data_IF_780750876634
#
_entry.id   IF_780750876634
#
_cell.length_a   1.000
_cell.length_b   1.000
_cell.length_c   1.000
_cell.angle_alpha   90.00
_cell.angle_beta   90.00
_cell.angle_gamma   90.00
#
_symmetry.space_group_name_H-M   'P 1'
#
loop_
_entity.id
_entity.type
_entity.pdbx_description
1 polymer ?
#
# COMPACT_ATOMS: atom_id res chain seq x y z
N UNK A 1 47.02 -17.16 75.73
CA UNK A 1 45.96 -17.14 74.89
C UNK A 1 44.57 -16.93 75.52
N UNK A 2 43.72 -15.48 75.32
CA UNK A 2 42.69 -16.19 74.71
C UNK A 2 42.74 -15.52 73.11
N UNK A 3 42.06 -16.12 72.04
CA UNK A 3 41.66 -15.76 70.56
C UNK A 3 40.41 -14.73 70.98
N UNK A 4 40.57 -13.50 69.67
CA UNK A 4 39.05 -12.62 69.91
C UNK A 4 38.03 -13.37 68.51
N UNK A 5 37.55 -13.73 69.26
CA UNK A 5 36.22 -14.04 68.73
C UNK A 5 35.41 -13.02 67.55
N UNK A 6 35.38 -13.56 66.24
CA UNK A 6 34.78 -12.48 65.28
C UNK A 6 33.37 -12.49 65.13
N UNK A 7 32.74 -11.32 65.30
CA UNK A 7 31.25 -11.46 65.45
C UNK A 7 30.57 -11.21 64.08
N UNK A 8 30.08 -12.04 63.37
CA UNK A 8 29.39 -12.06 61.69
C UNK A 8 28.38 -11.02 62.36
N UNK A 9 27.90 -10.06 61.35
CA UNK A 9 26.67 -9.42 61.26
C UNK A 9 25.41 -10.34 61.22
N UNK A 10 24.30 -9.97 61.46
CA UNK A 10 23.02 -10.91 60.92
C UNK A 10 22.82 -10.42 59.43
N UNK A 11 22.42 -11.51 58.58
CA UNK A 11 21.94 -11.34 57.74
C UNK A 11 20.47 -10.78 57.62
N UNK A 12 20.53 -9.26 57.60
CA UNK A 12 19.50 -8.86 57.26
C UNK A 12 18.03 -9.66 56.62
N UNK A 13 17.31 -10.04 57.04
CA UNK A 13 16.05 -10.65 56.14
C UNK A 13 15.45 -9.14 55.31
N UNK A 14 15.81 -9.23 54.57
CA UNK A 14 15.15 -8.36 53.04
C UNK A 14 14.05 -9.01 53.46
N UNK A 15 12.81 -8.39 53.26
CA UNK A 15 11.16 -8.57 54.30
C UNK A 15 10.39 -8.81 52.49
N UNK A 16 9.98 -9.92 52.25
CA UNK A 16 8.84 -10.70 51.88
C UNK A 16 8.33 -9.70 50.61
N UNK A 17 7.85 -8.56 51.61
CA UNK A 17 7.39 -7.62 50.59
C UNK A 17 7.88 -6.76 49.56
N UNK A 18 8.96 -6.67 49.45
CA UNK A 18 9.68 -6.30 48.13
C UNK A 18 9.59 -7.06 47.27
N UNK A 19 9.79 -7.96 47.26
CA UNK A 19 9.78 -8.84 46.17
C UNK A 19 8.67 -9.04 45.59
N UNK A 20 7.44 -8.98 46.27
CA UNK A 20 5.91 -8.66 45.28
C UNK A 20 5.60 -7.24 44.78
N UNK A 21 6.75 -6.03 45.13
CA UNK A 21 6.69 -5.49 44.34
C UNK A 21 7.00 -4.70 43.27
N UNK A 22 8.05 -5.72 42.90
CA UNK A 22 8.30 -6.03 41.65
C UNK A 22 8.37 -6.89 40.21
N UNK A 23 7.16 -7.87 40.86
CA UNK A 23 6.89 -8.78 40.20
C UNK A 23 5.44 -8.24 39.39
N UNK A 24 4.88 -7.15 39.85
CA UNK A 24 3.58 -6.54 39.34
C UNK A 24 3.65 -5.41 38.16
N UNK A 25 5.61 -5.20 37.86
CA UNK A 25 5.76 -4.09 36.74
C UNK A 25 6.50 -5.25 35.25
N UNK A 26 6.79 -6.45 36.04
CA UNK A 26 7.19 -6.97 35.02
C UNK A 26 5.96 -7.80 33.90
N UNK A 27 4.94 -7.99 34.50
CA UNK A 27 3.42 -8.47 33.94
C UNK A 27 3.10 -7.35 33.04
N UNK A 28 3.31 -6.18 33.24
CA UNK A 28 2.37 -4.77 32.37
C UNK A 28 3.48 -5.02 31.19
N UNK A 29 4.63 -5.32 31.00
CA UNK A 29 5.38 -5.40 29.58
C UNK A 29 5.46 -6.46 28.85
N UNK A 30 4.57 -7.72 29.15
CA UNK A 30 4.04 -8.95 28.62
C UNK A 30 2.75 -8.13 27.89
N UNK A 31 1.68 -7.55 28.42
CA UNK A 31 0.74 -7.24 28.03
C UNK A 31 0.07 -6.58 26.92
N UNK A 32 1.32 -5.32 27.16
CA UNK A 32 1.81 -4.40 25.72
C UNK A 32 2.21 -5.21 24.46
N UNK A 33 2.78 -6.10 24.47
CA UNK A 33 2.97 -7.02 23.40
C UNK A 33 2.23 -7.60 22.37
N UNK A 34 1.22 -8.15 22.94
CA UNK A 34 0.40 -8.55 21.75
C UNK A 34 -0.70 -7.45 20.77
N UNK A 35 -0.79 -6.30 21.61
CA UNK A 35 -1.56 -5.33 20.99
C UNK A 35 -0.33 -4.37 19.39
N UNK A 36 0.56 -4.64 19.88
CA UNK A 36 0.93 -4.10 19.01
C UNK A 36 1.40 -5.54 17.40
N UNK A 37 1.49 -6.85 17.83
CA UNK A 37 1.41 -7.64 16.78
C UNK A 37 0.23 -7.74 15.96
N UNK A 38 -0.86 -8.08 16.84
CA UNK A 38 -2.06 -7.67 16.52
C UNK A 38 -2.59 -6.68 15.09
N UNK A 39 -2.14 -5.67 15.76
CA UNK A 39 -2.19 -4.47 14.57
C UNK A 39 -1.04 -4.29 13.50
N UNK A 40 -0.02 -4.78 13.46
CA UNK A 40 0.41 -5.37 12.03
C UNK A 40 0.00 -6.59 11.54
N UNK A 41 -0.50 -7.43 12.14
CA UNK A 41 -1.06 -8.51 11.55
C UNK A 41 -2.22 -7.62 10.44
N UNK A 42 -3.07 -7.20 11.14
CA UNK A 42 -4.55 -6.67 10.76
C UNK A 42 -3.81 -5.51 9.57
N UNK A 43 -3.19 -4.33 9.75
CA UNK A 43 -2.36 -3.76 8.94
C UNK A 43 -1.62 -4.47 7.22
N UNK A 44 -1.04 -5.02 7.71
CA UNK A 44 -0.86 -6.41 6.32
C UNK A 44 -1.73 -7.45 5.40
N UNK A 45 -3.41 -7.96 6.38
CA UNK A 45 -3.76 -8.11 5.83
C UNK A 45 -4.73 -7.14 4.97
N UNK A 46 -4.94 -6.47 5.21
CA UNK A 46 -6.01 -5.25 4.96
C UNK A 46 -5.27 -4.63 3.43
N UNK A 47 -3.41 -4.38 3.73
CA UNK A 47 -2.68 -3.82 2.51
C UNK A 47 -3.02 -5.11 1.29
N UNK A 48 -2.56 -6.42 1.60
CA UNK A 48 -2.71 -7.90 0.72
C UNK A 48 -4.33 -7.85 0.06
N UNK A 49 -5.02 -7.79 1.05
CA UNK A 49 -6.61 -7.48 0.39
C UNK A 49 -6.91 -6.47 -0.78
N UNK A 50 -6.14 -5.22 -0.47
CA UNK A 50 -6.25 -4.12 -1.54
C UNK A 50 -5.21 -3.99 -2.39
N UNK A 51 -4.41 -5.23 -2.75
CA UNK A 51 -3.22 -5.73 -3.50
C UNK A 51 -4.07 -6.49 -4.17
N UNK A 52 -4.89 -7.72 -4.22
CA UNK A 52 -5.49 -8.52 -5.03
C UNK A 52 -6.38 -7.58 -5.01
N UNK A 53 -7.43 -6.81 -4.81
CA UNK A 53 -8.40 -6.01 -4.95
C UNK A 53 -7.92 -5.21 -6.65
N UNK A 54 -6.63 -4.36 -6.52
CA UNK A 54 -5.88 -3.88 -7.59
C UNK A 54 -5.62 -4.74 -8.62
N UNK A 55 -5.39 -6.02 -8.09
CA UNK A 55 -4.79 -6.97 -9.22
C UNK A 55 -5.89 -7.31 -10.48
N UNK A 56 -7.40 -7.87 -9.33
CA UNK A 56 -8.39 -8.23 -10.28
C UNK A 56 -8.96 -6.58 -10.98
N UNK A 57 -9.19 -5.49 -10.01
CA UNK A 57 -9.56 -4.43 -11.25
C UNK A 57 -8.97 -4.22 -12.57
N UNK A 58 -7.63 -3.92 -12.15
CA UNK A 58 -6.33 -3.45 -13.64
C UNK A 58 -6.00 -4.46 -14.26
N UNK A 59 -6.47 -5.64 -13.92
CA UNK A 59 -5.89 -7.00 -14.80
C UNK A 59 -4.34 -6.98 -15.03
N UNK A 60 -3.49 -6.45 -13.87
CA UNK A 60 -1.50 -6.85 -13.83
C UNK A 60 -1.89 -7.47 -12.31
N UNK A 61 -0.89 -8.47 -12.53
CA UNK A 61 -0.62 -9.18 -11.18
C UNK A 61 0.47 -8.66 -10.82
N UNK A 62 1.25 -8.01 -11.25
CA UNK A 62 2.91 -7.51 -10.65
C UNK A 62 2.98 -6.17 -10.37
N UNK A 63 1.53 -5.64 -9.91
CA UNK A 63 1.99 -4.58 -8.66
C UNK A 63 2.46 -4.23 -7.54
N UNK A 64 3.68 -3.15 -7.38
CA UNK A 64 4.03 -2.80 -6.60
C UNK A 64 3.18 -2.65 -5.49
N UNK A 65 3.57 -3.49 -4.06
CA UNK A 65 2.88 -3.76 -2.82
C UNK A 65 3.34 -2.49 -2.29
N UNK A 66 4.35 -1.28 -2.73
CA UNK A 66 5.04 -0.34 -1.78
C UNK A 66 4.18 0.97 -2.34
N UNK A 67 3.54 0.98 -3.93
CA UNK A 67 2.84 1.29 -4.48
C UNK A 67 1.80 1.76 -3.84
N UNK A 68 0.64 0.34 -3.50
CA UNK A 68 -0.49 -0.27 -3.18
C UNK A 68 -0.34 0.05 -1.67
N UNK A 69 0.13 0.24 -0.98
CA UNK A 69 0.25 0.74 0.63
C UNK A 69 0.48 2.34 0.41
N UNK A 70 0.94 3.15 -0.37
CA UNK A 70 1.12 4.99 -0.08
C UNK A 70 -0.36 5.02 -1.13
N UNK A 71 -1.28 4.39 -1.90
CA UNK A 71 -2.23 4.30 -2.55
C UNK A 71 -3.66 4.34 -1.60
N UNK A 72 -3.77 2.99 -0.57
CA UNK A 72 -4.49 2.83 0.14
C UNK A 72 -4.10 4.05 1.07
N UNK A 73 -3.12 4.47 1.53
CA UNK A 73 -3.10 5.26 3.06
C UNK A 73 -3.38 6.61 2.92
N UNK A 74 -3.06 6.77 1.36
CA UNK A 74 -3.51 8.58 0.94
C UNK A 74 -4.86 8.60 0.70
N UNK A 75 -5.58 7.72 -0.08
CA UNK A 75 -6.98 7.57 -0.03
C UNK A 75 -8.11 7.45 1.26
N UNK A 76 -7.76 6.53 2.09
CA UNK A 76 -7.70 6.20 3.70
C UNK A 76 -7.67 7.54 4.39
N UNK A 77 -6.51 8.47 4.71
CA UNK A 77 -5.73 9.53 5.23
C UNK A 77 -7.06 10.80 4.64
N UNK A 78 -7.19 10.99 2.93
CA UNK A 78 -8.29 12.09 2.52
C UNK A 78 -9.67 11.88 2.88
N UNK A 79 -9.77 10.74 2.93
CA UNK A 79 -11.87 10.01 3.82
C UNK A 79 -11.09 8.69 4.88
N UNK A 80 -11.45 8.99 5.90
CA UNK A 80 -11.05 8.05 6.67
C UNK A 80 -12.57 7.11 6.57
N UNK A 81 -13.65 7.32 6.41
CA UNK A 81 -14.56 6.53 5.44
C UNK A 81 -14.41 5.41 4.60
N UNK A 82 -13.17 5.70 3.69
CA UNK A 82 -12.76 4.82 2.87
C UNK A 82 -12.35 3.51 3.31
N UNK A 83 -11.29 3.63 4.27
CA UNK A 83 -11.18 1.94 5.11
C UNK A 83 -12.03 1.09 4.93
N UNK A 84 -13.39 1.91 5.31
CA UNK A 84 -14.33 0.94 5.28
C UNK A 84 -14.92 0.08 4.07
N UNK A 85 -14.85 0.97 2.96
CA UNK A 85 -15.47 0.79 1.40
C UNK A 85 -14.40 0.20 1.11
N UNK A 86 -13.12 -0.04 1.11
CA UNK A 86 -11.86 -0.84 0.32
C UNK A 86 -12.30 -2.26 1.46
N UNK A 87 -12.34 -2.28 2.26
CA UNK A 87 -12.85 -3.51 3.48
C UNK A 87 -14.13 -4.18 2.56
N UNK A 88 -15.01 -3.57 2.61
CA UNK A 88 -16.09 -4.49 2.13
C UNK A 88 -15.82 -4.68 -0.25
N UNK A 89 -14.95 -3.89 -0.51
CA UNK A 89 -14.96 -4.23 -1.57
C UNK A 89 -13.74 -5.19 -1.74
N UNK A 90 -12.45 -5.91 -0.80
CA UNK A 90 -11.89 -6.43 -0.75
C UNK A 90 -12.58 -8.03 -0.25
N UNK A 91 -14.13 -7.72 0.46
CA UNK A 91 -14.74 -8.87 0.41
C UNK A 91 -15.51 -9.25 -0.82
N UNK A 92 -16.04 -8.26 -1.31
CA UNK A 92 -16.38 -8.23 -2.81
C UNK A 92 -15.99 -9.39 -3.60
N UNK A 93 -14.52 -8.83 -3.72
CA UNK A 93 -13.19 -9.28 -4.93
C UNK A 93 -12.75 -10.56 -5.05
N UNK A 94 -13.13 -11.26 -3.43
CA UNK A 94 -13.29 -12.68 -2.77
C UNK A 94 -13.92 -13.58 -3.67
N UNK A 95 -15.33 -12.95 -3.55
CA UNK A 95 -16.41 -14.01 -4.54
C UNK A 95 -16.35 -13.60 -5.76
N UNK A 96 -15.36 -12.50 -6.68
CA UNK A 96 -16.11 -12.23 -8.07
C UNK A 96 -15.45 -13.18 -9.10
N UNK A 97 -15.70 -13.52 -9.83
CA UNK A 97 -15.55 -13.94 -11.33
C UNK A 97 -14.32 -12.99 -12.14
N UNK A 98 -14.75 -11.99 -12.40
CA UNK A 98 -13.78 -10.97 -12.96
C UNK A 98 -14.05 -9.63 -12.62
N UNK A 99 -13.40 -8.39 -13.30
CA UNK A 99 -13.18 -7.56 -12.70
C UNK A 99 -14.68 -6.66 -13.32
N UNK A 100 -15.09 -7.71 -14.20
CA UNK A 100 -16.94 -6.84 -14.23
C UNK A 100 -18.04 -7.37 -13.48
N UNK A 101 -17.45 -8.18 -13.32
CA UNK A 101 -18.52 -8.87 -11.96
C UNK A 101 -18.18 -8.22 -10.37
N UNK A 102 -17.28 -7.82 -10.18
CA UNK A 102 -16.56 -7.18 -9.05
C UNK A 102 -17.80 -5.38 -9.18
N UNK A 103 -16.97 -4.77 -10.13
CA UNK A 103 -17.74 -3.61 -10.95
C UNK A 103 -19.23 -3.72 -10.72
N UNK A 104 -19.80 -4.66 -11.02
CA UNK A 104 -21.28 -4.53 -10.68
C UNK A 104 -21.86 -4.66 -9.69
N UNK A 105 -21.17 -5.89 -8.68
CA UNK A 105 -21.49 -5.98 -7.04
C UNK A 105 -20.73 -4.77 -6.89
N UNK A 106 -20.15 -4.10 -6.72
CA UNK A 106 -19.86 -2.97 -6.15
C UNK A 106 -20.87 -1.38 -6.56
N UNK A 107 -21.45 -1.52 -7.70
CA UNK A 107 -22.61 -0.50 -8.01
C UNK A 107 -23.54 -1.23 -7.09
N UNK A 108 -24.04 -2.49 -7.05
CA UNK A 108 -24.85 -2.77 -6.30
C UNK A 108 -25.06 -2.63 -4.27
N UNK A 109 -23.88 -2.41 -4.11
CA UNK A 109 -23.08 -1.93 -3.26
C UNK A 109 -23.38 -0.61 -2.47
N UNK A 110 -23.31 -0.01 -3.94
CA UNK A 110 -23.06 2.06 -3.70
C UNK A 110 -21.44 2.10 -3.48
N UNK A 111 -20.72 0.71 -3.97
CA UNK A 111 -19.13 1.49 -3.93
C UNK A 111 -18.63 1.63 -5.08
N UNK A 112 -18.80 2.09 -6.22
CA UNK A 112 -18.81 2.31 -7.93
C UNK A 112 -18.33 3.40 -7.78
N UNK A 113 -17.91 4.77 -6.88
CA UNK A 113 -16.99 5.46 -6.75
C UNK A 113 -16.14 5.22 -6.45
N UNK A 114 -15.87 4.31 -5.16
CA UNK A 114 -14.45 3.62 -4.97
C UNK A 114 -13.72 2.90 -5.55
N UNK A 115 -14.23 2.31 -6.68
CA UNK A 115 -13.86 1.21 -7.57
C UNK A 115 -12.92 2.21 -8.47
N UNK A 116 -13.59 3.27 -8.56
CA UNK A 116 -13.30 4.34 -9.68
C UNK A 116 -11.90 5.03 -9.24
N UNK A 117 -11.94 5.40 -7.98
CA UNK A 117 -11.07 6.09 -7.42
C UNK A 117 -9.93 5.27 -7.41
N UNK A 118 -9.59 3.86 -6.98
CA UNK A 118 -9.00 3.17 -6.94
C UNK A 118 -8.23 3.10 -8.43
N UNK A 119 -8.83 2.78 -9.42
CA UNK A 119 -8.59 2.24 -10.53
C UNK A 119 -7.96 3.69 -11.15
N UNK A 120 -8.60 4.67 -11.40
CA UNK A 120 -7.91 6.00 -11.07
C UNK A 120 -6.71 6.48 -10.81
N UNK A 121 -6.14 5.92 -9.29
CA UNK A 121 -5.22 6.16 -8.55
C UNK A 121 -4.07 5.49 -9.41
N UNK A 122 -4.46 4.17 -10.08
CA UNK A 122 -3.04 3.05 -10.62
C UNK A 122 -2.79 3.68 -11.90
N UNK A 123 -3.84 4.16 -12.27
CA UNK A 123 -3.41 4.12 -13.54
C UNK A 123 -2.73 5.91 -14.12
N UNK A 124 -3.48 6.40 -13.68
CA UNK A 124 -3.19 8.15 -13.50
C UNK A 124 -1.44 7.83 -12.36
N UNK A 125 -1.14 7.46 -11.78
CA UNK A 125 -0.39 7.50 -10.69
C UNK A 125 -0.89 8.65 -9.40
N UNK A 126 -1.75 9.14 -9.31
CA UNK A 126 -2.23 10.36 -9.07
C UNK A 126 -3.43 10.16 -8.03
N UNK A 127 -3.61 10.92 -7.09
CA UNK A 127 -5.12 10.39 -6.27
C UNK A 127 -5.48 12.37 -6.01
N UNK A 128 -6.69 12.34 -6.89
CA UNK A 128 -7.29 13.89 -6.82
C UNK A 128 -8.44 13.80 -5.12
N UNK A 129 -7.48 14.20 -3.99
CA UNK A 129 -7.79 14.34 -3.23
C UNK A 129 -8.59 15.82 -2.71
N UNK A 130 -9.67 15.97 -1.78
CA UNK A 130 -10.66 17.46 -1.55
C UNK A 130 -9.50 18.47 -1.27
N UNK A 131 -8.42 18.35 -0.35
CA UNK A 131 -7.97 19.80 -0.69
C UNK A 131 -6.41 20.07 -2.00
N UNK A 132 -6.09 18.71 -2.01
CA UNK A 132 -4.85 18.80 -3.22
C UNK A 132 -4.57 17.44 -3.55
N UNK A 133 -4.30 17.59 -4.83
CA UNK A 133 -4.11 16.34 -6.04
C UNK A 133 -2.37 16.01 -5.87
N UNK A 134 -2.11 14.33 -5.08
CA UNK A 134 -0.88 13.72 -4.40
C UNK A 134 -1.21 13.12 -5.54
N UNK A 135 0.86 13.38 -6.12
CA UNK A 135 1.34 11.77 -7.26
C UNK A 135 1.77 11.07 -5.79
N UNK A 136 1.60 9.86 -6.17
CA UNK A 136 1.90 8.36 -6.22
C UNK A 136 2.88 8.02 -6.22
N UNK A 137 2.90 8.17 -7.99
CA UNK A 137 3.95 7.07 -8.51
C UNK A 137 3.93 7.83 -10.03
N UNK A 138 4.65 8.47 -10.31
CA UNK A 138 4.89 8.78 -11.99
C UNK A 138 5.00 7.82 -13.19
N UNK A 139 6.47 7.63 -12.90
CA UNK A 139 6.93 6.41 -13.63
C UNK A 139 6.43 5.13 -13.87
N UNK A 140 5.58 4.83 -13.00
CA UNK A 140 5.07 3.22 -12.81
C UNK A 140 3.51 3.58 -12.95
N UNK A 141 3.37 4.23 -13.57
CA UNK A 141 1.16 4.69 -13.65
C UNK A 141 1.05 4.06 -15.06
N UNK A 142 0.01 3.26 -14.62
CA UNK A 142 -0.20 2.37 -15.41
C UNK A 142 -0.70 2.75 -16.76
N UNK A 143 -1.02 3.78 -17.31
CA UNK A 143 -1.83 4.35 -18.21
C UNK A 143 -0.62 4.54 -19.25
N UNK A 144 0.96 4.43 -19.39
CA UNK A 144 2.27 4.09 -19.46
C UNK A 144 2.35 2.87 -20.27
N UNK A 145 2.04 2.18 -19.30
CA UNK A 145 2.46 0.21 -19.89
C UNK A 145 1.51 0.08 -21.50
N UNK A 146 0.42 0.42 -21.75
CA UNK A 146 -0.41 -0.22 -23.33
C UNK A 146 0.12 0.68 -24.65
N UNK A 147 1.63 1.77 -24.08
CA UNK A 147 1.99 2.24 -24.79
C UNK A 147 3.69 1.81 -25.09
N UNK A 148 4.19 1.39 -23.84
CA UNK A 148 5.67 1.47 -24.17
C UNK A 148 6.13 0.84 -24.98
N UNK A 149 5.83 0.48 -26.26
CA UNK A 149 6.70 -0.22 -27.60
C UNK A 149 6.78 0.90 -28.60
N UNK A 150 5.65 2.00 -28.15
CA UNK A 150 5.66 3.14 -29.16
C UNK A 150 6.20 4.50 -28.22
N UNK A 151 6.06 4.69 -27.34
CA UNK A 151 5.97 6.06 -26.55
C UNK A 151 6.63 5.45 -24.99
N UNK A 152 7.74 6.74 -24.35
CA UNK A 152 8.44 6.70 -23.09
C UNK A 152 7.48 7.59 -22.50
N UNK A 153 7.74 7.38 -20.93
CA UNK A 153 7.34 7.73 -19.76
C UNK A 153 7.64 9.10 -20.04
N UNK A 154 7.02 10.34 -19.71
CA UNK A 154 7.68 11.54 -20.46
C UNK A 154 8.66 11.97 -18.91
N UNK A 155 10.00 12.77 -19.45
CA UNK A 155 11.23 13.02 -18.84
C UNK A 155 11.86 12.02 -18.66
N UNK A 156 11.78 11.15 -19.08
CA UNK A 156 13.02 9.48 -19.33
C UNK A 156 12.86 9.40 -20.56
N UNK A 157 14.66 9.07 -20.52
CA UNK A 157 15.16 9.15 -21.53
C UNK A 157 15.74 7.73 -21.91
N UNK A 158 14.83 6.40 -22.43
CA UNK A 158 15.08 5.19 -22.59
C UNK A 158 15.61 4.79 -23.87
N UNK A 159 15.38 5.46 -25.19
CA UNK A 159 16.02 5.09 -26.36
C UNK A 159 17.13 5.36 -27.14
N UNK A 160 17.15 6.74 -26.27
CA UNK A 160 18.43 7.66 -27.39
C UNK A 160 17.73 9.01 -27.78
N UNK A 161 18.85 9.71 -28.22
CA UNK A 161 17.81 10.89 -29.20
C UNK A 161 17.27 10.48 -30.69
N UNK A 162 16.47 10.93 -31.17
CA UNK A 162 15.51 10.65 -32.38
C UNK A 162 15.63 9.30 -32.20
N UNK A 163 15.19 8.53 -31.69
CA UNK A 163 14.94 6.96 -31.85
C UNK A 163 13.46 6.72 -32.60
N UNK A 164 12.73 8.00 -31.90
CA UNK A 164 11.70 7.84 -33.35
C UNK A 164 11.37 7.77 -34.57
N UNK A 165 13.15 8.23 -34.96
CA UNK A 165 13.20 8.21 -37.00
C UNK A 165 13.29 7.13 -37.27
N UNK A 166 13.83 5.51 -36.54
CA UNK A 166 14.48 4.75 -37.19
C UNK A 166 13.47 3.57 -36.57
N UNK A 167 12.94 3.40 -36.12
CA UNK A 167 11.75 2.65 -35.38
C UNK A 167 10.01 3.60 -35.24
N UNK A 168 9.47 2.57 -36.11
CA UNK A 168 8.12 2.71 -36.31
C UNK A 168 7.63 1.80 -34.88
N UNK A 169 6.09 2.51 -34.29
CA UNK A 169 5.58 1.62 -33.10
C UNK A 169 5.24 0.19 -33.73
N UNK A 170 5.20 -1.02 -33.53
CA UNK A 170 4.67 -2.04 -34.12
C UNK A 170 3.07 -2.01 -34.47
N UNK A 171 3.00 -2.27 -35.55
CA UNK A 171 1.33 -2.28 -36.41
C UNK A 171 1.19 -0.77 -37.04
N UNK A 172 2.42 0.34 -37.13
CA UNK A 172 2.36 1.42 -37.56
C UNK A 172 3.16 0.80 -39.20
N UNK A 173 2.48 1.02 -39.99
CA UNK A 173 2.98 0.88 -40.85
C UNK A 173 3.71 2.34 -41.87
N UNK A 174 2.98 3.24 -41.51
CA UNK A 174 3.39 4.21 -42.12
C UNK A 174 3.17 5.66 -41.28
N UNK A 175 4.63 6.71 -41.42
CA UNK A 175 4.46 7.80 -40.78
C UNK A 175 2.81 8.34 -41.27
N UNK A 176 2.13 9.27 -40.54
CA UNK A 176 1.09 10.20 -40.39
C UNK A 176 1.51 11.01 -41.51
N UNK A 177 0.88 11.36 -42.43
CA UNK A 177 1.19 12.22 -43.36
C UNK A 177 0.32 13.73 -42.95
N UNK A 178 0.80 14.68 -42.01
CA UNK A 178 -0.16 15.68 -41.76
C UNK A 178 -0.95 16.27 -43.02
N UNK A 179 -1.77 16.86 -42.84
CA UNK A 179 -2.94 18.01 -43.73
C UNK A 179 -3.92 18.72 -43.11
N UNK A 180 -3.41 19.81 -43.53
CA UNK A 180 -2.44 20.67 -44.55
C UNK A 180 -0.70 20.19 -43.88
N UNK A 181 -0.01 20.35 -44.62
CA UNK A 181 1.67 19.85 -44.39
C UNK A 181 1.65 21.56 -43.48
N UNK A 182 2.14 21.37 -41.86
CA UNK A 182 2.75 22.26 -41.57
C UNK A 182 4.16 22.21 -41.18
N UNK A 183 4.41 23.22 -41.77
CA UNK A 183 6.10 23.23 -41.69
C UNK A 183 6.86 22.33 -41.51
#
# INVERSE_FOLDING_TARGET
>A
MPSPTYDSPPLSMATRRTVLAWSASALALFAGGGASFAQTSAANAELQGFLELSWLLTGYDDLSEAIAQRILETLVTDDPANAEKYRQLAGLSATATDANALRDAARAAGLGDAVTDIVSAWYTGTIAGKQKTTVIAYNDALMYRPVEDGLIVPTYCDKGPMWWRDTLPPGVTRMPVNVPKVL
#
